data_IF_252479756339
#
_entry.id   IF_252479756339
#
_cell.length_a   1.000
_cell.length_b   1.000
_cell.length_c   1.000
_cell.angle_alpha   90.00
_cell.angle_beta   90.00
_cell.angle_gamma   90.00
#
_symmetry.space_group_name_H-M   'P 1'
#
loop_
_entity.id
_entity.type
_entity.pdbx_description
1 polymer ?
#
# COMPACT_ATOMS: atom_id res chain seq x y z
N UNK A 1 6.48 -6.24 -1.65
CA UNK A 1 5.84 -6.38 -0.28
C UNK A 1 6.76 -6.16 0.62
N UNK A 2 8.18 -5.97 0.46
CA UNK A 2 8.68 -6.54 2.01
C UNK A 2 9.06 -5.63 2.85
N UNK A 3 8.46 -4.24 2.42
CA UNK A 3 7.85 -2.47 2.97
C UNK A 3 6.95 -3.16 3.90
N UNK A 4 5.56 -3.32 2.98
CA UNK A 4 4.48 -3.95 3.75
C UNK A 4 4.46 -4.96 4.71
N UNK A 5 5.43 -6.08 4.58
CA UNK A 5 5.44 -7.32 6.29
C UNK A 5 6.07 -6.15 7.25
N UNK A 6 7.58 -5.64 6.78
CA UNK A 6 7.87 -4.70 7.97
C UNK A 6 6.85 -3.21 8.58
N UNK A 7 5.97 -3.13 7.50
CA UNK A 7 4.58 -1.89 8.40
C UNK A 7 3.80 -3.08 9.29
N UNK A 8 2.81 -3.69 8.83
CA UNK A 8 1.97 -4.58 9.40
C UNK A 8 2.81 -4.98 10.75
N UNK A 9 4.10 -5.64 10.65
CA UNK A 9 4.31 -6.01 12.21
C UNK A 9 4.86 -4.63 13.29
N UNK A 10 4.87 -3.20 12.56
CA UNK A 10 4.84 -2.23 13.74
C UNK A 10 3.90 -1.35 13.73
N UNK A 11 3.20 -1.99 13.18
CA UNK A 11 1.66 -1.09 13.09
C UNK A 11 0.83 -1.98 14.13
N UNK A 12 0.94 -3.17 14.10
CA UNK A 12 0.21 -4.22 14.73
C UNK A 12 -1.04 -4.13 14.50
N UNK A 13 -1.73 -4.63 15.50
CA UNK A 13 -3.22 -5.41 15.17
C UNK A 13 -4.36 -4.52 15.37
N UNK A 14 -4.25 -3.15 15.64
CA UNK A 14 -5.25 -2.30 15.92
C UNK A 14 -5.01 -1.26 14.51
N UNK A 15 -3.65 -1.35 13.89
CA UNK A 15 -3.32 -0.44 12.85
C UNK A 15 -3.96 -0.91 11.38
N UNK A 16 -3.63 -0.18 10.52
CA UNK A 16 -3.51 -0.45 9.01
C UNK A 16 -3.22 -0.08 8.00
N UNK A 17 -2.27 -1.05 6.87
CA UNK A 17 -1.46 -1.07 6.62
C UNK A 17 -2.29 -1.28 4.88
N UNK A 18 -2.34 -0.46 4.05
CA UNK A 18 -3.46 -0.34 2.82
C UNK A 18 -1.50 -0.42 2.01
N UNK A 19 -1.31 -1.22 1.23
CA UNK A 19 -0.24 -0.99 0.01
C UNK A 19 -0.84 -1.20 -1.41
N UNK A 20 -0.35 -0.31 -2.24
CA UNK A 20 -0.60 -0.34 -3.37
C UNK A 20 0.44 -0.75 -4.63
N UNK A 21 0.37 -1.63 -5.59
CA UNK A 21 1.34 -1.54 -6.78
C UNK A 21 1.07 -2.08 -7.79
N UNK A 22 1.85 -1.59 -9.41
CA UNK A 22 1.20 -2.34 -10.65
C UNK A 22 0.90 -3.49 -10.36
N UNK A 23 2.32 -4.39 -10.46
CA UNK A 23 3.27 -5.73 -9.81
C UNK A 23 1.67 -6.57 -8.77
N UNK A 24 1.48 -7.22 -9.40
CA UNK A 24 0.94 -8.48 -8.27
C UNK A 24 1.27 -8.72 -6.94
N UNK A 25 1.17 -9.29 -5.97
CA UNK A 25 1.60 -9.41 -4.51
C UNK A 25 1.22 -10.78 -4.33
N UNK A 26 1.79 -11.77 -3.25
CA UNK A 26 0.99 -12.71 -2.21
C UNK A 26 0.77 -11.67 -1.60
N UNK A 27 -0.29 -12.42 -0.57
CA UNK A 27 -1.32 -12.00 0.04
C UNK A 27 -0.90 -11.66 1.80
N UNK A 28 -0.58 -10.57 1.91
CA UNK A 28 -0.01 -10.34 3.15
C UNK A 28 -1.11 -10.38 4.37
N UNK A 29 -0.68 -11.11 5.62
CA UNK A 29 -1.93 -10.95 6.95
C UNK A 29 -1.24 -9.56 7.34
N UNK A 30 -3.12 -8.66 7.83
CA UNK A 30 -2.77 -7.33 8.32
C UNK A 30 -2.22 -6.32 7.17
N UNK A 31 -2.49 -6.65 5.80
CA UNK A 31 -2.24 -5.55 4.60
C UNK A 31 -3.27 -5.73 4.04
N UNK A 32 -3.89 -4.50 3.64
CA UNK A 32 -4.93 -4.78 2.44
C UNK A 32 -4.50 -3.96 1.32
N UNK A 33 -4.03 -4.83 0.05
CA UNK A 33 -3.79 -4.58 -0.82
C UNK A 33 -4.20 -3.95 -2.10
N UNK A 34 -4.03 -3.34 -2.76
CA UNK A 34 -4.78 -2.26 -4.21
C UNK A 34 -4.03 -2.94 -5.21
N UNK A 35 -4.28 -3.35 -6.29
CA UNK A 35 -3.02 -3.69 -7.60
C UNK A 35 -3.32 -2.68 -8.58
N UNK A 36 -2.60 -1.45 -8.72
CA UNK A 36 -2.85 -0.78 -9.75
C UNK A 36 -1.78 0.47 -9.96
N UNK A 37 -1.87 1.09 -11.22
CA UNK A 37 -1.30 2.41 -11.50
C UNK A 37 -1.97 3.12 -9.86
N UNK A 38 -1.01 3.69 -9.11
CA UNK A 38 -1.45 4.75 -8.01
C UNK A 38 -1.65 6.15 -9.00
N UNK A 39 -1.13 6.35 -10.10
CA UNK A 39 -1.82 7.44 -10.96
C UNK A 39 -2.74 7.72 -11.38
N UNK A 40 -3.52 6.20 -11.25
CA UNK A 40 -5.30 6.12 -11.76
C UNK A 40 -6.31 6.52 -10.88
N UNK A 41 -7.46 7.24 -11.35
CA UNK A 41 -7.87 7.88 -10.16
C UNK A 41 -8.96 6.82 -9.37
N UNK A 42 -8.90 5.39 -10.40
CA UNK A 42 -9.74 4.08 -9.69
C UNK A 42 -9.19 3.71 -8.79
N UNK A 43 -7.70 3.61 -8.60
CA UNK A 43 -6.72 3.27 -7.94
C UNK A 43 -6.71 4.03 -6.63
N UNK A 44 -6.81 5.13 -6.65
CA UNK A 44 -6.78 6.29 -5.52
C UNK A 44 -7.98 6.07 -4.87
N UNK A 45 -8.73 6.09 -5.34
CA UNK A 45 -10.85 6.11 -4.91
C UNK A 45 -10.51 4.84 -4.15
N UNK A 46 -9.97 3.08 -4.50
CA UNK A 46 -9.89 2.66 -3.89
C UNK A 46 -9.15 2.13 -2.56
N UNK A 47 -8.39 3.57 -2.67
CA UNK A 47 -6.87 3.26 -1.15
C UNK A 47 -8.60 4.37 -0.26
N UNK A 48 -8.52 5.67 -1.03
CA UNK A 48 -9.63 6.31 0.25
C UNK A 48 -10.86 5.88 0.77
N UNK A 49 -11.52 4.34 -0.05
CA UNK A 49 -13.01 3.75 0.52
C UNK A 49 -12.24 2.97 1.84
N UNK A 50 -10.46 2.48 1.52
CA UNK A 50 -10.10 1.52 2.41
C UNK A 50 -10.13 2.64 3.90
N UNK A 51 -9.24 3.45 3.71
CA UNK A 51 -8.98 4.42 4.51
C UNK A 51 -10.15 4.94 5.01
N UNK A 52 -11.75 5.03 4.92
CA UNK A 52 -12.96 5.62 5.20
C UNK A 52 -12.75 6.66 6.27
N UNK A 53 -12.01 7.55 5.99
CA UNK A 53 -12.04 9.34 6.40
C UNK A 53 -11.05 9.41 7.45
N UNK A 54 -10.70 8.15 7.67
CA UNK A 54 -9.54 8.22 8.18
C UNK A 54 -8.41 9.14 8.31
N UNK A 55 -7.65 9.61 9.15
CA UNK A 55 -6.11 10.28 8.81
C UNK A 55 -5.42 9.56 8.54
N UNK A 56 -4.54 10.17 7.29
CA UNK A 56 -3.19 8.98 7.40
C UNK A 56 -1.81 9.23 7.77
N UNK A 57 -1.39 8.49 8.83
CA UNK A 57 -0.16 9.41 9.60
C UNK A 57 1.21 9.04 8.73
N UNK A 58 1.11 8.01 7.54
CA UNK A 58 2.76 8.17 7.14
C UNK A 58 2.14 7.31 5.83
N UNK A 59 3.13 8.29 5.23
CA UNK A 59 2.76 6.94 3.67
C UNK A 59 4.53 7.08 3.16
N UNK A 60 4.75 6.20 2.43
CA UNK A 60 5.90 5.48 2.04
C UNK A 60 5.90 5.31 0.46
N UNK A 61 6.51 5.37 0.32
CA UNK A 61 7.18 5.11 -1.28
C UNK A 61 8.85 4.60 -1.34
N UNK A 62 8.72 3.35 -2.15
CA UNK A 62 9.87 2.76 -2.41
C UNK A 62 10.10 2.92 -4.25
N UNK A 63 9.52 3.69 -4.87
CA UNK A 63 9.29 3.72 -5.76
C UNK A 63 10.48 4.02 -6.61
N UNK A 64 11.20 3.19 -7.24
CA UNK A 64 12.30 3.48 -8.29
C UNK A 64 12.32 3.06 -9.95
N UNK A 65 12.47 3.86 -10.91
CA UNK A 65 12.43 3.72 -12.22
C UNK A 65 13.42 2.57 -12.43
N UNK A 66 12.47 1.36 -13.69
CA UNK A 66 14.09 0.68 -13.91
C UNK A 66 15.38 1.33 -14.52
N UNK A 67 16.39 1.09 -13.99
CA UNK A 67 17.64 2.34 -14.22
C UNK A 67 17.88 1.67 -15.86
N UNK A 68 17.72 1.45 -16.96
CA UNK A 68 18.39 0.93 -17.90
C UNK A 68 20.12 1.56 -17.91
N UNK A 69 20.57 -0.34 -17.07
CA UNK A 69 22.48 0.22 -17.22
C UNK A 69 22.83 0.18 -19.23
#
# INVERSE_FOLDING_TARGET
>A
GGWSQIAAEKVGPEGVVIASDILEMDALAGVDFIQGDFTEESVLNAILERLGNRPVDLVMSDMAPNMSG
#
